data_IF_276533855224
#
_entry.id   IF_276533855224
#
_cell.length_a   1.000
_cell.length_b   1.000
_cell.length_c   1.000
_cell.angle_alpha   90.00
_cell.angle_beta   90.00
_cell.angle_gamma   90.00
#
_symmetry.space_group_name_H-M   'P 1'
#
loop_
_entity.id
_entity.type
_entity.pdbx_description
1 polymer ?
#
# COMPACT_ATOMS: atom_id res chain seq x y z
N UNK A 1 3.18 30.43 -6.75
CA UNK A 1 2.20 29.22 -7.21
C UNK A 1 1.60 28.93 -6.03
N UNK A 2 0.31 29.50 -5.34
CA UNK A 2 -0.18 29.30 -3.77
C UNK A 2 -0.15 27.80 -3.55
N UNK A 3 0.24 27.27 -2.60
CA UNK A 3 -0.09 26.09 -2.08
C UNK A 3 -1.22 25.79 -1.09
N UNK A 4 -2.32 26.21 -1.74
CA UNK A 4 -3.21 25.50 -1.03
C UNK A 4 -3.53 24.65 -0.53
N UNK A 5 -3.35 24.33 0.59
CA UNK A 5 -3.48 23.17 0.95
C UNK A 5 -5.46 23.78 1.18
N UNK A 6 -5.97 22.64 0.60
CA UNK A 6 -7.32 22.80 0.95
C UNK A 6 -7.83 22.45 2.31
N UNK A 7 -8.85 23.60 3.05
CA UNK A 7 -9.52 23.07 4.37
C UNK A 7 -10.10 22.04 4.57
N UNK A 8 -10.05 21.54 5.20
CA UNK A 8 -10.87 20.11 5.54
C UNK A 8 -12.15 19.48 5.36
N UNK A 9 -12.51 20.76 5.18
CA UNK A 9 -14.63 21.10 5.44
C UNK A 9 -14.59 21.25 3.33
N UNK A 10 -13.34 21.93 2.83
CA UNK A 10 -13.54 21.96 1.17
C UNK A 10 -13.71 20.70 0.80
N UNK A 11 -12.70 19.60 1.60
CA UNK A 11 -12.57 18.41 1.18
C UNK A 11 -14.09 17.51 1.31
N UNK A 12 -14.28 17.39 2.56
CA UNK A 12 -15.70 16.85 2.84
C UNK A 12 -17.05 16.95 2.14
N UNK A 13 -17.02 18.17 0.81
CA UNK A 13 -17.89 18.48 0.31
C UNK A 13 -17.67 17.47 -1.47
N UNK A 14 -16.61 17.03 -1.43
CA UNK A 14 -16.07 16.69 -3.06
C UNK A 14 -16.82 15.37 -2.62
N UNK A 15 -17.13 14.74 -3.94
CA UNK A 15 -17.60 13.27 -4.43
C UNK A 15 -16.06 12.36 -3.72
N UNK A 16 -16.47 11.32 -3.34
CA UNK A 16 -15.54 10.21 -2.74
C UNK A 16 -14.66 9.87 -4.17
N UNK A 17 -14.33 9.32 -5.37
CA UNK A 17 -14.21 9.43 -6.25
C UNK A 17 -13.40 10.55 -6.53
N UNK A 18 -13.42 11.87 -6.57
CA UNK A 18 -12.72 12.73 -6.26
C UNK A 18 -11.59 12.65 -5.37
N UNK A 19 -11.72 12.53 -4.08
CA UNK A 19 -11.00 12.49 -3.13
C UNK A 19 -10.29 11.24 -2.73
N UNK A 20 -10.62 9.94 -3.50
CA UNK A 20 -9.69 9.10 -4.05
C UNK A 20 -8.86 9.53 -4.94
N UNK A 21 -8.60 10.46 -6.40
CA UNK A 21 -8.25 10.45 -7.71
C UNK A 21 -6.90 11.24 -6.88
N UNK A 22 -7.59 12.58 -6.36
CA UNK A 22 -6.62 13.63 -5.59
C UNK A 22 -5.10 12.86 -4.37
N UNK A 23 -5.78 11.99 -3.47
CA UNK A 23 -5.21 10.96 -2.88
C UNK A 23 -4.07 10.66 -3.50
N UNK A 24 -4.80 9.10 -4.37
CA UNK A 24 -4.08 8.92 -5.30
C UNK A 24 -2.61 9.93 -5.94
N UNK A 25 -2.72 11.06 -6.67
CA UNK A 25 -2.53 11.24 -6.82
C UNK A 25 -1.42 11.97 -6.49
N UNK A 26 -1.48 12.91 -5.05
CA UNK A 26 -0.03 13.33 -3.75
C UNK A 26 0.56 12.12 -3.42
N UNK A 27 -0.08 10.60 -3.48
CA UNK A 27 0.65 9.89 -2.79
C UNK A 27 1.79 9.17 -3.87
N UNK A 28 1.43 9.30 -5.43
CA UNK A 28 2.39 8.83 -6.74
C UNK A 28 3.31 9.88 -6.36
N UNK A 29 3.07 11.17 -6.38
CA UNK A 29 4.04 12.59 -6.09
C UNK A 29 4.99 11.89 -5.60
N UNK A 30 4.75 11.98 -4.15
CA UNK A 30 5.21 11.56 -3.04
C UNK A 30 6.29 10.41 -2.79
N UNK A 31 5.64 9.22 -3.75
CA UNK A 31 6.02 7.97 -4.07
C UNK A 31 6.23 7.26 -2.05
N UNK A 32 4.73 7.59 -1.67
CA UNK A 32 4.60 7.11 -0.50
C UNK A 32 3.82 6.29 -0.19
N UNK A 33 4.56 4.84 -0.66
CA UNK A 33 4.11 3.37 -0.50
C UNK A 33 3.59 3.50 0.76
N UNK A 34 3.33 3.88 2.50
CA UNK A 34 3.37 3.56 3.23
C UNK A 34 1.75 4.18 3.18
N UNK A 35 1.60 5.80 2.87
CA UNK A 35 -0.18 5.39 2.40
C UNK A 35 -1.45 4.69 1.73
N UNK A 36 -0.04 3.71 0.99
CA UNK A 36 -0.83 2.88 -0.46
C UNK A 36 -0.79 1.83 0.46
N UNK A 37 -0.10 1.36 1.34
CA UNK A 37 -0.03 0.18 2.36
C UNK A 37 -1.20 0.46 3.22
N UNK A 38 -1.42 1.68 3.79
CA UNK A 38 -2.48 1.86 4.45
C UNK A 38 -4.26 1.90 4.19
N UNK A 39 -3.98 2.45 2.59
CA UNK A 39 -5.21 2.31 2.02
C UNK A 39 -5.46 0.91 1.90
N UNK A 40 -4.59 -0.22 1.56
CA UNK A 40 -4.99 -1.54 1.24
C UNK A 40 -5.41 -2.02 2.75
N UNK A 41 -4.69 -1.97 3.68
CA UNK A 41 -5.43 -2.61 5.16
C UNK A 41 -6.58 -2.26 5.31
N UNK A 42 -6.94 -0.95 4.88
CA UNK A 42 -8.42 -0.02 5.45
C UNK A 42 -9.59 -0.99 4.47
N UNK A 43 -9.50 -1.35 3.05
CA UNK A 43 -10.37 -2.09 2.39
C UNK A 43 -11.21 -3.02 3.02
N UNK A 44 -10.85 -3.84 3.80
CA UNK A 44 -11.26 -5.31 4.20
C UNK A 44 -12.54 -4.71 5.19
N UNK A 45 -12.17 -3.82 6.05
CA UNK A 45 -13.16 -2.94 6.90
C UNK A 45 -14.18 -2.08 6.15
N UNK A 46 -13.33 -1.75 5.24
CA UNK A 46 -14.77 -0.57 3.53
C UNK A 46 -15.32 -1.79 3.34
N UNK A 47 -15.10 -3.16 3.21
CA UNK A 47 -16.12 -3.69 2.54
C UNK A 47 -16.88 -4.56 3.50
N UNK A 48 -16.39 -4.55 4.74
CA UNK A 48 -17.42 -5.50 5.14
C UNK A 48 -18.70 -4.05 6.00
N UNK A 49 -18.56 -3.08 5.58
CA UNK A 49 -19.35 -2.30 6.33
C UNK A 49 -20.47 -2.11 5.21
N UNK A 50 -20.39 -2.55 4.08
CA UNK A 50 -21.04 -2.68 2.17
C UNK A 50 -21.59 -3.71 2.59
N UNK A 51 -21.28 -4.58 3.23
CA UNK A 51 -21.90 -5.98 2.74
C UNK A 51 -21.72 -6.86 1.88
N UNK A 52 -20.27 -6.38 1.54
CA UNK A 52 -19.89 -7.24 0.16
C UNK A 52 -19.15 -8.96 0.90
N UNK A 53 -19.55 -9.95 0.99
CA UNK A 53 -19.07 -10.73 0.54
C UNK A 53 -17.95 -11.92 1.13
N UNK A 54 -18.10 -12.05 2.40
CA UNK A 54 -17.73 -13.02 2.95
C UNK A 54 -16.43 -13.88 2.58
N UNK A 55 -16.68 -14.19 1.22
CA UNK A 55 -15.52 -15.21 0.13
C UNK A 55 -14.23 -14.31 -0.36
N UNK A 56 -15.09 -13.26 -0.71
CA UNK A 56 -14.44 -12.21 -1.70
C UNK A 56 -13.35 -11.56 -0.61
N UNK A 57 -13.91 -11.10 0.78
CA UNK A 57 -13.06 -10.54 1.84
C UNK A 57 -11.83 -11.82 2.39
N UNK A 58 -12.18 -12.94 2.45
CA UNK A 58 -10.87 -13.91 2.87
C UNK A 58 -10.03 -13.89 2.05
N UNK A 59 -10.12 -14.50 1.14
CA UNK A 59 -8.78 -14.22 -0.52
C UNK A 59 -8.35 -12.67 -0.68
N UNK A 60 -9.05 -11.53 -0.36
CA UNK A 60 -8.32 -10.13 0.13
C UNK A 60 -7.64 -10.14 0.97
N UNK A 61 -8.08 -10.89 2.62
CA UNK A 61 -7.21 -10.97 3.37
C UNK A 61 -5.86 -11.81 3.82
N UNK A 62 -6.27 -13.11 2.71
CA UNK A 62 -4.91 -13.62 2.82
C UNK A 62 -3.99 -12.86 2.02
N UNK A 63 -4.83 -12.52 0.47
CA UNK A 63 -3.50 -11.72 -0.18
C UNK A 63 -2.92 -10.64 0.32
N UNK A 64 -3.74 -9.98 1.65
CA UNK A 64 -2.56 -8.84 2.64
C UNK A 64 -1.90 -9.61 3.40
N UNK A 65 -2.29 -10.73 3.92
CA UNK A 65 -1.02 -10.89 4.76
C UNK A 65 0.35 -11.54 4.09
N UNK A 66 0.13 -12.13 2.55
CA UNK A 66 1.39 -12.34 1.99
C UNK A 66 1.89 -11.06 1.48
N UNK A 67 1.16 -10.33 1.32
CA UNK A 67 2.01 -8.94 1.10
C UNK A 67 2.62 -8.24 2.42
N UNK A 68 2.16 -8.49 3.22
CA UNK A 68 2.44 -7.61 4.46
C UNK A 68 4.56 -8.45 5.06
N UNK A 69 4.33 -9.96 5.15
CA UNK A 69 5.05 -11.13 5.02
C UNK A 69 6.01 -10.02 3.96
N UNK A 70 5.71 -10.22 3.02
CA UNK A 70 6.74 -9.38 1.34
C UNK A 70 7.84 -8.15 2.51
N UNK A 71 6.79 -6.80 2.88
CA UNK A 71 7.60 -6.07 3.49
C UNK A 71 8.48 -6.30 4.50
N UNK A 72 8.03 -7.05 5.28
CA UNK A 72 8.66 -7.40 6.45
C UNK A 72 9.84 -8.58 6.01
N UNK A 73 9.72 -9.02 5.09
CA UNK A 73 10.32 -9.93 4.31
C UNK A 73 12.20 -9.82 4.60
N UNK A 74 12.34 -8.51 4.88
CA UNK A 74 13.74 -8.54 5.26
C UNK A 74 14.34 -8.29 7.05
N UNK A 75 13.35 -8.71 7.54
CA UNK A 75 13.51 -8.60 9.39
C UNK A 75 13.16 -10.02 9.65
N UNK A 76 14.10 -10.01 10.86
CA UNK A 76 13.81 -11.69 11.67
C UNK A 76 14.67 -13.02 10.82
N UNK A 77 13.60 -13.96 11.01
CA UNK A 77 14.09 -15.35 10.47
C UNK A 77 14.04 -15.52 8.89
N UNK A 78 12.82 -14.92 8.76
CA UNK A 78 12.74 -14.66 7.19
C UNK A 78 13.18 -14.67 6.47
N UNK A 79 14.29 -12.98 6.68
CA UNK A 79 15.36 -12.39 5.97
C UNK A 79 16.61 -13.33 5.63
N UNK A 80 17.20 -13.94 6.68
CA UNK A 80 18.15 -14.89 6.96
C UNK A 80 17.60 -16.38 5.47
N UNK A 81 16.24 -16.37 5.69
CA UNK A 81 15.94 -17.87 4.89
C UNK A 81 16.04 -17.10 3.69
N UNK A 82 16.02 -15.75 3.58
CA UNK A 82 15.35 -15.17 1.96
C UNK A 82 17.24 -14.76 1.58
N UNK A 83 17.89 -14.84 2.25
CA UNK A 83 19.52 -14.31 1.96
C UNK A 83 20.09 -15.21 0.93
N UNK A 84 20.04 -15.91 0.38
CA UNK A 84 20.29 -16.27 -0.90
C UNK A 84 19.56 -16.02 -1.79
N UNK A 85 18.41 -15.61 -2.37
CA UNK A 85 17.82 -15.20 -2.90
C UNK A 85 18.30 -13.53 -2.92
N UNK A 86 18.44 -12.74 -2.49
CA UNK A 86 19.04 -11.18 -2.21
C UNK A 86 20.62 -11.19 -3.03
N UNK A 87 21.46 -12.27 -2.08
CA UNK A 87 22.77 -12.50 -3.15
C UNK A 87 22.75 -12.45 -4.57
N UNK A 88 21.78 -13.48 -5.00
CA UNK A 88 21.68 -13.81 -6.19
C UNK A 88 21.28 -12.80 -7.49
N UNK A 89 20.13 -11.98 -6.60
CA UNK A 89 19.70 -10.54 -7.49
C UNK A 89 20.88 -9.70 -7.57
N UNK A 90 21.80 -9.36 -6.66
CA UNK A 90 22.64 -8.36 -6.37
C UNK A 90 23.70 -8.66 -7.39
N UNK A 91 24.30 -9.87 -7.47
CA UNK A 91 25.07 -10.73 -8.41
C UNK A 91 24.96 -10.47 -9.36
N UNK A 92 23.75 -10.87 -10.06
CA UNK A 92 23.03 -10.99 -11.52
C UNK A 92 22.96 -9.00 -11.78
N UNK A 93 22.45 -8.02 -10.77
CA UNK A 93 22.01 -7.13 -11.12
C UNK A 93 23.19 -5.76 -10.38
N UNK A 94 24.32 -5.76 -10.43
CA UNK A 94 25.20 -5.03 -9.60
C UNK A 94 24.92 -4.01 -10.16
N UNK A 95 24.63 -2.49 -9.05
CA UNK A 95 24.55 -1.49 -9.05
C UNK A 95 26.07 -0.96 -10.12
N UNK A 96 25.79 0.02 -10.90
CA UNK A 96 27.40 0.48 -11.92
C UNK A 96 27.95 0.56 -11.13
N UNK A 97 29.24 0.10 -11.47
CA UNK A 97 30.91 0.71 -10.68
C UNK A 97 30.86 1.92 -10.91
#
# INVERSE_FOLDING_TARGET
>A
MSDVTPDGTELDELPSKELHDRAMALAKERRDVGFLWDLLRAIPAAAAATGEVDRAEFDLLHGLSLLEEFTHAGEGDLADALRPFYIDYLVTHPKGR
#
